data_IF_604764131386
#
_entry.id   IF_604764131386
#
_cell.length_a   1.000
_cell.length_b   1.000
_cell.length_c   1.000
_cell.angle_alpha   90.00
_cell.angle_beta   90.00
_cell.angle_gamma   90.00
#
_symmetry.space_group_name_H-M   'P 1'
#
loop_
_entity.id
_entity.type
_entity.pdbx_description
1 polymer ?
#
# COMPACT_ATOMS: atom_id res chain seq x y z
N UNK A 1 -10.92 -8.93 -22.06
CA UNK A 1 -11.63 -8.79 -21.40
C UNK A 1 -10.89 -8.70 -20.21
N UNK A 2 -10.90 -7.18 -19.16
CA UNK A 2 -10.19 -7.01 -18.47
C UNK A 2 -10.79 -7.34 -16.85
N UNK A 3 -10.11 -8.16 -16.25
CA UNK A 3 -10.05 -9.29 -15.02
C UNK A 3 -9.76 -7.77 -14.32
N UNK A 4 -10.33 -6.80 -13.58
CA UNK A 4 -10.25 -5.88 -12.98
C UNK A 4 -10.61 -6.22 -11.54
N UNK A 5 -10.67 -6.82 -11.13
CA UNK A 5 -10.36 -7.60 -9.73
C UNK A 5 -9.78 -8.72 -9.19
N UNK A 6 -8.72 -8.47 -9.82
CA UNK A 6 -7.47 -9.56 -8.95
C UNK A 6 -7.18 -9.59 -7.76
N UNK A 7 -7.94 -9.96 -6.71
CA UNK A 7 -6.88 -10.03 -5.32
C UNK A 7 -6.59 -10.87 -5.42
N UNK A 8 -5.03 -10.22 -5.11
CA UNK A 8 -3.88 -10.66 -4.51
C UNK A 8 -4.10 -11.67 -3.32
N UNK A 9 -4.18 -12.79 -3.33
CA UNK A 9 -4.08 -13.62 -1.90
C UNK A 9 -3.18 -13.46 -1.28
N UNK A 10 -3.13 -13.31 -0.05
CA UNK A 10 -1.99 -12.89 1.50
C UNK A 10 -0.88 -14.10 0.52
N UNK A 11 0.42 -13.21 1.12
CA UNK A 11 1.64 -14.10 0.36
C UNK A 11 2.38 -14.31 1.71
N UNK A 12 3.44 -14.79 2.05
CA UNK A 12 4.51 -15.17 2.90
C UNK A 12 5.63 -14.46 2.23
N UNK A 13 6.67 -13.93 3.00
CA UNK A 13 8.28 -14.01 2.52
C UNK A 13 9.18 -15.09 3.30
N UNK A 14 9.65 -14.96 1.91
CA UNK A 14 10.78 -16.10 2.08
C UNK A 14 11.61 -15.46 3.41
N UNK A 15 12.05 -14.24 3.74
CA UNK A 15 12.72 -14.02 4.84
C UNK A 15 11.79 -12.85 5.27
N UNK A 16 10.96 -12.89 7.12
CA UNK A 16 10.48 -12.28 7.82
C UNK A 16 11.22 -10.91 7.70
N UNK A 17 10.68 -9.53 7.87
CA UNK A 17 11.38 -8.33 7.73
C UNK A 17 11.28 -7.89 9.67
N UNK A 18 12.57 -7.25 10.54
CA UNK A 18 12.72 -7.04 11.69
C UNK A 18 11.21 -5.97 11.93
N UNK A 19 10.43 -5.12 11.01
CA UNK A 19 9.77 -4.06 11.14
C UNK A 19 8.66 -4.26 10.13
N UNK A 20 7.06 -3.23 10.72
CA UNK A 20 6.63 -3.62 9.51
C UNK A 20 7.06 -2.56 8.45
N UNK A 21 6.83 -3.20 6.95
CA UNK A 21 7.25 -2.90 5.71
C UNK A 21 6.11 -2.49 4.62
N UNK A 22 5.92 -1.03 4.24
CA UNK A 22 5.24 -0.54 3.57
C UNK A 22 5.44 0.00 1.75
N UNK A 23 5.81 -1.33 1.16
CA UNK A 23 6.31 -0.97 -0.02
C UNK A 23 5.26 -0.26 -1.08
N UNK A 24 5.62 0.63 -1.93
CA UNK A 24 4.76 1.73 -2.93
C UNK A 24 5.27 2.11 -3.84
N UNK A 25 4.68 3.20 -4.23
CA UNK A 25 5.26 3.77 -5.80
C UNK A 25 5.88 4.91 -5.21
N UNK A 26 7.25 5.18 -5.41
CA UNK A 26 7.96 6.16 -5.06
C UNK A 26 7.95 7.23 -6.02
N UNK A 27 7.05 7.30 -7.45
CA UNK A 27 6.99 8.28 -8.13
C UNK A 27 5.86 8.90 -8.54
N UNK A 28 4.58 8.22 -7.29
CA UNK A 28 3.42 8.71 -7.22
C UNK A 28 3.23 9.54 -5.97
N UNK A 29 3.31 11.19 -6.11
CA UNK A 29 2.93 12.34 -5.14
C UNK A 29 2.36 11.73 -4.19
N UNK A 30 1.22 11.16 -4.48
CA UNK A 30 0.10 10.57 -3.66
C UNK A 30 0.03 9.76 -2.91
N UNK A 31 1.33 8.56 -3.84
CA UNK A 31 1.30 7.35 -2.43
C UNK A 31 2.65 7.72 -1.89
N UNK A 32 3.40 8.44 -1.67
CA UNK A 32 4.40 8.89 -0.81
C UNK A 32 4.18 10.07 0.14
N UNK A 33 2.78 10.70 -0.02
CA UNK A 33 2.31 11.24 0.70
C UNK A 33 1.44 10.35 1.58
N UNK A 34 1.03 9.74 1.27
CA UNK A 34 -0.31 8.45 2.17
C UNK A 34 0.86 7.45 3.10
N UNK A 35 1.59 7.33 2.37
CA UNK A 35 3.07 6.47 3.17
C UNK A 35 3.43 7.40 4.33
N UNK A 36 4.17 8.46 3.79
CA UNK A 36 4.49 9.03 5.13
C UNK A 36 3.79 10.02 5.89
N UNK A 37 2.43 9.83 5.84
CA UNK A 37 1.48 10.30 6.67
C UNK A 37 1.25 9.08 7.83
N UNK A 38 0.96 7.84 7.56
CA UNK A 38 1.14 6.24 7.77
C UNK A 38 2.45 6.68 9.02
N UNK A 39 3.51 6.72 8.35
CA UNK A 39 4.37 6.35 9.04
C UNK A 39 4.44 7.57 10.09
N UNK A 40 4.25 8.48 10.22
CA UNK A 40 4.66 9.91 10.81
C UNK A 40 3.36 9.42 12.23
N UNK A 41 2.10 9.28 12.46
CA UNK A 41 0.89 8.65 12.86
C UNK A 41 1.22 7.41 13.64
N UNK A 42 1.64 6.25 12.86
CA UNK A 42 1.86 5.25 13.24
C UNK A 42 2.06 5.17 14.57
N UNK A 43 1.62 3.81 14.97
CA UNK A 43 2.22 3.48 16.79
C UNK A 43 3.61 2.90 16.72
N UNK A 44 3.46 1.92 15.80
CA UNK A 44 4.57 0.93 15.67
C UNK A 44 5.26 1.71 14.56
N UNK A 45 6.67 1.11 14.65
CA UNK A 45 7.83 1.64 13.57
C UNK A 45 7.38 0.88 12.23
N UNK A 46 7.60 1.65 11.24
CA UNK A 46 7.12 1.06 9.85
C UNK A 46 7.83 1.78 8.99
N UNK A 47 8.86 0.89 8.45
CA UNK A 47 9.41 0.76 7.06
C UNK A 47 9.15 1.50 5.72
N UNK A 48 9.46 2.20 5.27
CA UNK A 48 9.24 2.53 4.13
C UNK A 48 10.06 2.30 3.13
N UNK A 49 9.23 1.52 1.83
CA UNK A 49 10.46 1.15 0.79
C UNK A 49 9.51 0.80 -0.45
N UNK A 50 10.29 2.57 -1.26
CA UNK A 50 9.64 2.62 -2.56
C UNK A 50 9.89 1.53 -3.70
N UNK A 51 9.35 1.11 -4.99
CA UNK A 51 9.44 -0.05 -6.06
C UNK A 51 10.55 -0.03 -6.12
N UNK A 52 11.69 1.10 -6.20
CA UNK A 52 13.18 1.20 -6.84
C UNK A 52 13.98 0.43 -5.83
N UNK A 53 13.78 0.51 -4.41
CA UNK A 53 14.50 -0.42 -3.04
C UNK A 53 14.27 -1.80 -3.40
N UNK A 54 12.93 -2.22 -3.60
CA UNK A 54 12.55 -3.28 -3.28
C UNK A 54 13.53 -4.37 -3.41
N UNK A 55 14.23 -4.30 -4.74
CA UNK A 55 15.17 -5.47 -4.86
C UNK A 55 15.98 -5.81 -4.03
N UNK A 56 16.50 -5.26 -2.66
CA UNK A 56 17.44 -5.30 -1.83
C UNK A 56 17.17 -6.47 -0.41
N UNK A 57 15.81 -6.90 -0.81
CA UNK A 57 14.84 -7.38 0.20
C UNK A 57 14.06 -8.78 -0.42
N UNK A 58 14.28 -9.46 0.08
CA UNK A 58 13.99 -11.17 0.14
C UNK A 58 12.58 -10.93 0.28
N UNK A 59 11.73 -10.54 -0.55
CA UNK A 59 10.13 -10.04 -0.09
C UNK A 59 9.55 -9.91 -1.50
N UNK A 60 7.86 -10.92 -1.44
CA UNK A 60 7.23 -10.74 -2.14
C UNK A 60 7.33 -11.83 -3.32
N UNK A 61 8.35 -12.45 -3.43
CA UNK A 61 9.02 -13.22 -4.55
C UNK A 61 8.21 -14.85 -5.19
N UNK A 62 7.01 -14.57 -4.61
CA UNK A 62 6.09 -15.47 -5.00
C UNK A 62 5.13 -14.53 -6.18
N UNK A 63 4.98 -13.48 -6.55
CA UNK A 63 4.84 -12.70 -7.38
C UNK A 63 5.80 -12.04 -8.48
N UNK A 64 4.92 -11.74 -9.62
CA UNK A 64 5.79 -11.55 -10.97
C UNK A 64 5.97 -10.12 -11.11
N UNK A 65 7.05 -9.12 -11.17
CA UNK A 65 7.55 -7.91 -11.67
C UNK A 65 6.30 -6.54 -11.62
N UNK A 66 5.03 -7.86 -12.49
CA UNK A 66 4.12 -6.65 -12.78
C UNK A 66 2.69 -6.87 -11.78
N UNK A 67 2.58 -8.03 -11.36
CA UNK A 67 2.11 -7.62 -9.97
C UNK A 67 2.38 -7.01 -8.95
N UNK A 68 3.94 -7.09 -8.89
CA UNK A 68 4.34 -6.18 -7.76
C UNK A 68 4.22 -3.85 -7.91
N UNK A 69 4.39 -3.98 -9.43
CA UNK A 69 4.23 -2.65 -9.64
C UNK A 69 3.03 -2.55 -9.29
N UNK A 70 1.73 -3.11 -9.83
CA UNK A 70 0.50 -2.76 -10.11
C UNK A 70 0.08 -2.40 -8.54
N UNK A 71 0.60 -2.57 -7.03
CA UNK A 71 0.35 -2.25 -6.18
C UNK A 71 0.90 -2.09 -5.12
N UNK A 72 0.45 -1.31 -4.01
CA UNK A 72 1.35 -1.62 -2.69
C UNK A 72 1.23 -2.47 -1.79
N UNK A 73 2.02 -3.22 -1.41
CA UNK A 73 2.32 -3.83 -0.35
C UNK A 73 2.59 -3.62 1.04
N UNK A 74 2.18 -4.64 2.21
CA UNK A 74 2.04 -4.16 3.34
C UNK A 74 2.61 -5.93 3.76
N UNK A 75 4.27 -5.72 4.58
CA UNK A 75 4.74 -6.79 5.07
C UNK A 75 4.89 -6.54 6.62
N UNK A 76 3.92 -7.69 7.23
CA UNK A 76 4.33 -7.93 9.16
C UNK A 76 5.62 -8.55 9.51
N UNK A 77 6.40 -8.23 10.68
CA UNK A 77 7.17 -8.62 11.15
C UNK A 77 7.24 -10.50 11.03
N UNK A 78 6.19 -10.85 11.40
CA UNK A 78 5.75 -12.18 10.77
C UNK A 78 6.09 -12.63 9.35
N UNK A 79 6.46 -11.91 8.27
CA UNK A 79 6.75 -11.97 7.01
C UNK A 79 4.95 -12.46 6.34
N UNK A 80 3.87 -11.86 6.87
CA UNK A 80 2.61 -11.81 6.16
C UNK A 80 2.54 -10.53 5.21
N UNK A 81 2.40 -11.35 3.92
CA UNK A 81 2.02 -9.92 2.75
C UNK A 81 1.07 -9.58 2.17
N UNK A 82 0.36 -9.01 2.79
CA UNK A 82 -0.71 -7.88 2.09
C UNK A 82 -0.56 -7.35 0.93
N UNK A 83 -1.51 -7.03 -0.11
CA UNK A 83 -1.26 -6.51 -1.50
C UNK A 83 -2.72 -5.33 -1.74
N UNK A 84 -2.75 -4.89 -2.24
CA UNK A 84 -3.51 -4.18 -3.29
C UNK A 84 -4.11 -2.82 -2.02
N UNK A 85 -5.54 -2.70 -2.08
CA UNK A 85 -6.47 -2.24 -0.76
C UNK A 85 -6.22 -2.68 0.43
N UNK A 86 -6.03 -4.03 0.31
CA UNK A 86 -5.83 -4.38 1.81
C UNK A 86 -4.48 -4.15 2.51
N UNK A 87 -3.05 -3.80 1.85
CA UNK A 87 -1.62 -3.42 2.16
C UNK A 87 -2.22 -2.20 3.35
N UNK A 88 -3.37 -1.07 2.27
CA UNK A 88 -3.22 0.03 2.90
C UNK A 88 -4.05 0.03 4.06
N UNK A 89 -5.36 -0.87 3.95
CA UNK A 89 -5.80 -1.21 5.21
C UNK A 89 -5.20 -1.56 7.12
N UNK A 90 -4.77 -2.64 6.64
CA UNK A 90 -3.33 -2.98 7.41
C UNK A 90 -2.32 -2.13 7.95
N UNK A 91 -1.74 -1.28 6.99
CA UNK A 91 -1.18 -0.33 6.95
C UNK A 91 -1.56 1.08 8.10
N UNK A 92 -2.54 1.26 7.76
CA UNK A 92 -3.84 2.35 8.24
C UNK A 92 -4.31 2.35 9.33
N UNK A 93 -4.30 0.41 9.94
CA UNK A 93 -4.91 0.03 11.78
C UNK A 93 -3.36 0.46 12.29
N UNK A 94 -2.70 0.20 12.19
CA UNK A 94 -1.52 0.87 13.02
C UNK A 94 -1.76 2.65 13.52
N UNK A 95 -2.77 3.03 12.94
CA UNK A 95 -2.38 4.73 13.51
C UNK A 95 -3.57 4.81 14.99
N UNK A 96 -3.53 5.59 15.58
CA UNK A 96 -4.59 5.96 16.84
C UNK A 96 -5.59 5.76 16.02
N UNK A 97 -6.82 5.00 16.94
CA UNK A 97 -7.75 4.50 16.23
C UNK A 97 -8.34 3.73 15.12
N UNK A 98 -7.27 3.19 14.84
CA UNK A 98 -7.08 2.42 13.83
C UNK A 98 -7.78 1.30 13.54
N UNK A 99 -8.35 0.59 14.72
CA UNK A 99 -9.64 -0.38 14.63
C UNK A 99 -10.26 -0.18 14.40
N UNK A 100 -10.78 1.05 13.71
CA UNK A 100 -11.92 1.37 12.82
C UNK A 100 -11.89 0.68 11.55
N UNK A 101 -10.68 0.74 11.33
CA UNK A 101 -10.50 -0.31 9.65
C UNK A 101 -10.56 -1.22 9.20
N UNK A 102 -10.85 -2.16 10.81
CA UNK A 102 -11.61 -3.01 10.46
C UNK A 102 -12.90 -3.94 10.15
N UNK A 103 -13.24 -2.53 9.98
CA UNK A 103 -14.94 -2.53 9.28
C UNK A 103 -14.58 -2.65 7.51
N UNK A 104 -13.44 -2.60 6.79
CA UNK A 104 -13.04 -2.65 5.40
C UNK A 104 -12.92 -4.21 5.22
N UNK A 105 -12.83 -4.86 6.10
CA UNK A 105 -12.98 -6.55 5.90
C UNK A 105 -14.08 -7.28 6.03
N UNK A 106 -15.22 -6.13 6.23
CA UNK A 106 -16.49 -6.89 5.89
C UNK A 106 -16.57 -7.27 4.42
N UNK A 107 -17.38 -8.66 4.40
CA UNK A 107 -17.47 -9.08 2.83
C UNK A 107 -18.06 -8.10 1.50
N UNK A 108 -18.89 -7.43 1.92
CA UNK A 108 -19.25 -6.18 0.59
C UNK A 108 -17.97 -5.42 0.77
N UNK A 109 -17.54 -4.95 1.97
CA UNK A 109 -16.76 -3.53 1.65
C UNK A 109 -15.33 -4.01 0.70
N UNK A 110 -15.45 -5.12 1.11
CA UNK A 110 -13.75 -6.06 0.47
C UNK A 110 -13.80 -5.54 -1.13
N UNK A 111 -14.98 -6.22 -1.58
CA UNK A 111 -15.18 -5.50 -2.64
C UNK A 111 -14.79 -4.34 -3.28
N UNK A 112 -15.50 -3.07 -2.50
CA UNK A 112 -15.46 -1.78 -2.82
C UNK A 112 -14.33 -1.73 -2.75
N UNK A 113 -13.54 -1.83 -1.53
CA UNK A 113 -12.08 -1.32 -1.08
C UNK A 113 -11.06 -1.42 -2.43
N UNK A 114 -11.13 -2.86 -2.82
CA UNK A 114 -10.30 -3.35 -4.37
C UNK A 114 -10.64 -2.59 -5.29
N UNK A 115 -12.19 -2.46 -5.49
CA UNK A 115 -12.06 -1.45 -6.63
C UNK A 115 -11.94 -0.09 -6.49
N UNK A 116 -11.79 0.80 -5.55
CA UNK A 116 -11.35 1.94 -5.32
C UNK A 116 -10.20 2.10 -5.42
N UNK A 117 -9.39 0.86 -4.80
CA UNK A 117 -7.77 1.12 -4.86
C UNK A 117 -7.30 0.70 -6.21
N UNK A 118 -8.11 -0.33 -7.00
CA UNK A 118 -7.84 -0.56 -8.49
C UNK A 118 -7.65 0.80 -8.92
N UNK A 119 -8.62 1.22 -9.15
CA UNK A 119 -9.17 2.88 -9.98
C UNK A 119 -7.93 3.94 -9.21
N UNK A 120 -7.47 3.94 -8.24
CA UNK A 120 -6.51 4.68 -7.66
C UNK A 120 -5.43 4.46 -8.04
N UNK A 121 -5.17 3.04 -8.15
CA UNK A 121 -3.61 2.49 -8.57
C UNK A 121 -3.51 2.78 -9.68
N UNK A 122 -4.37 2.39 -10.92
CA UNK A 122 -4.51 2.37 -12.28
C UNK A 122 -4.36 3.73 -12.66
N UNK A 123 -5.12 4.97 -12.07
CA UNK A 123 -4.78 6.51 -12.49
C UNK A 123 -3.66 6.89 -11.09
N UNK A 124 -2.60 6.53 -11.28
CA UNK A 124 -1.39 7.12 -10.64
C UNK A 124 -0.98 8.45 -11.24
N UNK A 125 -0.62 8.24 -12.09
CA UNK A 125 -0.23 9.45 -12.62
C UNK A 125 -1.03 10.79 -12.54
N UNK A 126 -2.42 10.20 -13.12
CA UNK A 126 -3.13 11.74 -12.54
C UNK A 126 -3.17 12.20 -11.29
N UNK A 127 -3.85 10.81 -10.57
CA UNK A 127 -3.25 11.55 -8.82
C UNK A 127 -1.99 12.33 -8.65
N UNK A 128 -1.35 11.71 -9.18
CA UNK A 128 0.13 12.06 -8.67
C UNK A 128 0.26 14.25 -9.85
N UNK A 129 -0.39 14.04 -10.42
CA UNK A 129 -0.33 15.42 -10.98
C UNK A 129 -1.29 16.47 -10.23
N UNK A 130 -2.34 15.34 -9.92
CA UNK A 130 -3.34 16.54 -9.18
C UNK A 130 -3.10 16.95 -7.75
N UNK A 131 -2.54 16.05 -7.10
CA UNK A 131 -1.98 16.23 -5.36
C UNK A 131 -0.58 17.12 -6.09
N UNK A 132 -0.22 16.99 -6.67
CA UNK A 132 1.17 17.57 -6.66
C UNK A 132 0.74 19.62 -7.10
N UNK A 133 -0.54 19.90 -7.84
CA UNK A 133 -0.85 20.59 -8.17
C UNK A 133 -1.72 21.11 -6.49
N UNK A 134 -2.22 20.54 -5.78
CA UNK A 134 -3.07 20.83 -4.71
C UNK A 134 -1.71 21.05 -3.42
N UNK A 135 -0.55 20.71 -3.38
CA UNK A 135 0.00 21.07 -2.68
C UNK A 135 0.76 22.34 -3.26
N UNK A 136 0.87 22.25 -4.06
CA UNK A 136 1.89 23.44 -4.69
C UNK A 136 0.68 24.82 -4.39
N UNK A 137 -0.35 24.78 -4.72
CA UNK A 137 -1.03 25.55 -4.46
C UNK A 137 -1.71 26.12 -2.64
N UNK A 138 -1.24 25.20 -1.88
CA UNK A 138 -1.03 25.56 -0.15
C UNK A 138 0.30 26.86 0.01
N UNK A 139 -0.36 28.26 0.05
CA UNK A 139 0.46 29.11 0.52
C UNK A 139 1.48 28.30 2.27
N UNK A 140 2.09 28.82 1.79
CA UNK A 140 3.34 28.44 3.46
C UNK A 140 2.85 29.56 4.35
#
# INVERSE_FOLDING_TARGET
MRTFLRFHPVTRAATPPDTHLLVYDGDCSFCVASVEFIRKHSRTTITLVPFSQLPQYDLLGSLDQRKILASAHYITPEGIEYHGGESITQALRLLPGGWVFGLFDLWGVTLVRELAYTLLASNRAVVSKLTRLLRLSRPV
#
